data_IF_853853775979
#
_entry.id   IF_853853775979
#
_cell.length_a   1.000
_cell.length_b   1.000
_cell.length_c   1.000
_cell.angle_alpha   90.00
_cell.angle_beta   90.00
_cell.angle_gamma   90.00
#
_symmetry.space_group_name_H-M   'P 1'
#
loop_
_entity.id
_entity.type
_entity.pdbx_description
1 polymer ?
#
# COMPACT_ATOMS: atom_id res chain seq x y z
N UNK A 1 15.59 -18.80 14.59
CA UNK A 1 14.74 -17.87 14.97
C UNK A 1 14.60 -16.56 14.15
N UNK A 2 13.06 -15.98 13.78
CA UNK A 2 12.41 -15.30 13.00
C UNK A 2 13.33 -14.31 12.73
N UNK A 3 13.62 -14.14 11.29
CA UNK A 3 13.93 -12.50 11.29
C UNK A 3 13.01 -11.35 11.90
N UNK A 4 13.84 -10.52 12.50
CA UNK A 4 13.00 -9.23 13.31
C UNK A 4 13.62 -8.02 13.21
N UNK A 5 12.92 -6.87 13.08
CA UNK A 5 13.67 -5.46 13.38
C UNK A 5 14.10 -5.32 14.93
N UNK A 6 15.21 -4.26 14.99
CA UNK A 6 15.31 -4.30 16.45
C UNK A 6 14.30 -3.04 17.15
N UNK A 7 13.78 -2.12 16.05
CA UNK A 7 12.71 -0.95 16.11
C UNK A 7 11.36 -1.35 15.62
N UNK A 8 10.58 -0.94 15.72
CA UNK A 8 9.21 -0.51 14.71
C UNK A 8 9.27 0.78 14.54
N UNK A 9 9.53 1.55 13.90
CA UNK A 9 9.68 2.60 13.79
C UNK A 9 8.97 3.38 12.29
N UNK A 10 8.57 2.13 11.55
CA UNK A 10 7.89 2.02 10.41
C UNK A 10 6.45 1.75 10.44
N UNK A 11 6.64 1.33 12.19
CA UNK A 11 4.52 0.80 12.33
C UNK A 11 4.19 -0.33 11.76
N UNK A 12 5.20 -1.66 11.80
CA UNK A 12 4.88 -2.22 11.09
C UNK A 12 4.81 -2.86 9.71
N UNK A 13 4.93 -1.26 9.50
CA UNK A 13 5.36 -1.72 7.63
C UNK A 13 6.63 -1.28 6.72
N UNK A 14 6.90 -2.31 5.42
CA UNK A 14 8.17 -1.42 5.01
C UNK A 14 7.91 -1.95 3.60
N UNK A 15 7.81 -0.44 2.91
CA UNK A 15 7.59 -0.36 1.40
C UNK A 15 6.75 -1.37 0.87
N UNK A 16 5.32 -0.65 2.39
CA UNK A 16 4.05 -1.14 1.76
C UNK A 16 3.90 -2.57 2.32
N UNK A 17 5.00 -3.75 2.51
CA UNK A 17 4.74 -4.76 3.13
C UNK A 17 4.63 -5.40 4.38
N UNK A 18 4.05 -6.03 5.21
CA UNK A 18 3.99 -6.64 6.37
C UNK A 18 5.36 -6.96 6.82
N UNK A 19 5.55 -6.52 7.98
CA UNK A 19 7.21 -7.00 8.88
C UNK A 19 7.30 -7.66 9.53
N UNK A 20 6.42 -8.31 10.48
CA UNK A 20 5.84 -9.27 11.22
C UNK A 20 5.72 -8.69 12.65
N UNK A 21 6.10 -6.65 12.32
CA UNK A 21 6.07 -6.29 13.78
C UNK A 21 4.41 -5.74 13.78
N UNK A 22 3.96 -5.38 15.25
CA UNK A 22 2.43 -4.84 15.56
C UNK A 22 2.46 -3.27 14.20
N UNK A 23 1.35 -3.96 13.84
CA UNK A 23 1.11 -2.32 12.91
C UNK A 23 -0.01 -1.13 14.02
N UNK A 24 0.55 -0.09 13.56
CA UNK A 24 0.73 1.26 14.04
C UNK A 24 0.31 2.05 13.22
N UNK A 25 -0.64 3.21 13.09
CA UNK A 25 -0.87 4.50 12.62
C UNK A 25 -1.31 5.38 13.76
N UNK A 26 -1.02 6.58 12.85
CA UNK A 26 -1.71 7.67 13.70
C UNK A 26 -2.85 8.17 12.34
N UNK A 27 -3.89 8.65 12.84
CA UNK A 27 -4.81 9.39 12.07
C UNK A 27 -4.68 11.18 12.51
N UNK A 28 -5.09 12.04 11.65
CA UNK A 28 -5.36 13.35 12.06
C UNK A 28 -6.75 12.84 11.39
N UNK A 29 -7.94 13.79 12.81
CA UNK A 29 -9.21 14.10 12.27
C UNK A 29 -9.56 15.77 12.57
N UNK A 30 -10.35 16.38 11.58
CA UNK A 30 -10.37 17.59 11.17
C UNK A 30 -11.55 18.02 12.28
N UNK A 31 -11.74 19.31 12.97
CA UNK A 31 -12.90 19.83 13.88
C UNK A 31 -14.21 19.43 12.84
N UNK A 32 -15.02 19.20 13.70
CA UNK A 32 -16.32 19.41 13.62
C UNK A 32 -16.39 20.96 12.41
N UNK A 33 -17.17 20.23 11.73
CA UNK A 33 -17.45 21.42 10.46
C UNK A 33 -18.37 22.62 10.72
N UNK A 34 -19.36 22.24 11.68
CA UNK A 34 -20.03 23.18 11.75
C UNK A 34 -19.77 23.78 13.80
N UNK A 35 -19.81 25.16 14.09
CA UNK A 35 -19.36 26.10 14.96
C UNK A 35 -20.44 26.28 15.36
N UNK A 36 -21.02 26.68 16.48
CA UNK A 36 -21.85 27.10 17.22
C UNK A 36 -22.11 28.85 16.91
N UNK A 37 -21.09 29.28 16.36
CA UNK A 37 -20.66 30.96 16.47
C UNK A 37 -21.23 31.47 14.40
N UNK A 38 -21.93 31.63 14.67
CA UNK A 38 -22.41 32.45 13.21
C UNK A 38 -20.48 32.44 12.19
N UNK A 39 -21.00 32.30 11.20
CA UNK A 39 -19.13 31.98 10.18
C UNK A 39 -19.86 33.24 9.23
N UNK A 40 -18.90 34.02 8.76
CA UNK A 40 -19.32 34.72 7.96
C UNK A 40 -18.90 33.54 6.53
N UNK A 41 -19.60 33.62 5.18
CA UNK A 41 -19.53 32.93 4.00
C UNK A 41 -19.84 33.59 3.31
N UNK A 42 -20.23 32.67 1.58
CA UNK A 42 -21.14 33.30 1.10
C UNK A 42 -21.92 32.52 0.33
N UNK A 43 -23.21 33.25 -0.12
CA UNK A 43 -23.99 32.73 -0.58
C UNK A 43 -24.02 31.92 -1.66
N UNK A 44 -25.44 30.54 -1.75
CA UNK A 44 -24.98 29.97 -3.40
C UNK A 44 -25.22 30.71 -4.38
N UNK A 45 -25.54 31.78 -4.57
CA UNK A 45 -25.89 32.51 -5.47
C UNK A 45 -24.40 33.81 -6.18
N UNK A 46 -23.47 33.34 -4.82
CA UNK A 46 -22.09 33.79 -5.33
C UNK A 46 -21.80 35.03 -5.27
N UNK A 47 -22.66 36.05 -4.89
CA UNK A 47 -22.35 37.62 -5.19
C UNK A 47 -22.76 38.29 -3.43
N UNK A 48 -22.49 37.27 -2.71
CA UNK A 48 -23.46 37.78 -1.50
C UNK A 48 -22.93 37.51 -0.28
N UNK A 49 -22.44 38.19 0.74
CA UNK A 49 -22.36 37.69 1.99
C UNK A 49 -22.72 37.61 2.91
N UNK A 50 -22.53 35.87 2.99
CA UNK A 50 -23.54 35.28 3.53
C UNK A 50 -23.21 34.95 4.66
N UNK A 51 -23.98 34.82 6.68
CA UNK A 51 -23.60 34.55 7.40
C UNK A 51 -24.26 32.78 7.94
N UNK A 52 -23.33 31.86 8.26
CA UNK A 52 -23.85 30.25 8.17
C UNK A 52 -23.82 30.22 9.93
N UNK A 53 -25.12 30.37 10.31
CA UNK A 53 -25.25 29.53 11.73
C UNK A 53 -25.96 28.28 11.35
N UNK A 54 -25.00 27.10 11.82
CA UNK A 54 -25.64 25.57 11.51
C UNK A 54 -25.37 25.28 13.25
N UNK A 55 -26.71 25.30 13.59
CA UNK A 55 -27.15 25.01 14.89
C UNK A 55 -27.36 23.46 15.42
N UNK A 56 -27.04 22.42 14.29
CA UNK A 56 -27.02 21.01 14.26
C UNK A 56 -26.30 20.23 14.56
N UNK A 57 -24.96 20.47 15.44
CA UNK A 57 -24.21 19.67 15.82
C UNK A 57 -23.50 19.97 17.51
N UNK A 58 -24.63 19.10 18.52
CA UNK A 58 -23.78 19.22 19.79
C UNK A 58 -22.57 18.72 19.97
N UNK A 59 -22.34 17.76 19.10
CA UNK A 59 -20.91 17.28 20.45
C UNK A 59 -19.62 18.11 19.36
N UNK A 60 -19.05 18.36 20.72
CA UNK A 60 -17.79 19.42 19.67
C UNK A 60 -16.50 18.85 19.50
N UNK A 61 -16.49 17.59 19.91
CA UNK A 61 -15.42 16.46 19.28
C UNK A 61 -15.76 15.30 18.68
N UNK A 62 -15.34 14.99 17.81
CA UNK A 62 -15.20 13.82 16.92
C UNK A 62 -14.66 12.54 17.07
N UNK A 63 -13.91 12.72 17.80
CA UNK A 63 -13.14 11.80 17.91
C UNK A 63 -13.11 10.66 18.74
N UNK A 64 -13.84 10.33 19.89
CA UNK A 64 -14.27 9.08 20.77
C UNK A 64 -14.87 8.20 19.23
N UNK A 65 -15.69 9.00 18.61
CA UNK A 65 -16.40 8.08 17.74
C UNK A 65 -15.83 7.77 16.90
N UNK A 66 -14.61 8.33 16.55
CA UNK A 66 -14.04 8.29 15.28
C UNK A 66 -13.14 7.13 15.45
N UNK A 67 -12.17 6.46 17.14
CA UNK A 67 -11.68 4.90 17.29
C UNK A 67 -12.48 4.13 16.70
N UNK A 68 -13.47 3.44 16.62
CA UNK A 68 -14.51 2.06 16.61
C UNK A 68 -14.56 2.10 15.13
N UNK A 69 -14.84 3.11 14.09
CA UNK A 69 -14.66 3.18 12.51
C UNK A 69 -13.12 2.86 12.03
N UNK A 70 -11.78 3.17 12.80
CA UNK A 70 -10.60 3.62 12.33
C UNK A 70 -10.28 2.37 12.46
N UNK A 71 -10.75 1.12 13.72
CA UNK A 71 -10.46 0.03 14.20
C UNK A 71 -10.95 -0.96 13.04
N UNK A 72 -12.50 -0.72 12.44
CA UNK A 72 -13.03 -1.76 11.87
C UNK A 72 -12.84 -1.61 10.18
N UNK A 73 -12.16 -0.13 9.90
CA UNK A 73 -11.89 0.19 8.34
C UNK A 73 -10.15 -0.60 8.30
N UNK A 74 -9.21 -0.20 9.49
CA UNK A 74 -8.35 -1.15 9.86
C UNK A 74 -8.24 -3.19 9.31
N UNK A 75 -9.33 -2.88 10.02
CA UNK A 75 -9.63 -4.83 10.25
C UNK A 75 -9.91 -5.27 8.50
N UNK A 76 -11.13 -4.31 8.15
CA UNK A 76 -11.77 -4.90 7.61
C UNK A 76 -9.88 -5.07 5.99
N UNK A 77 -9.07 -3.76 5.54
CA UNK A 77 -8.00 -3.40 4.93
C UNK A 77 -7.25 -4.83 5.14
N UNK A 78 -6.95 -5.71 6.24
CA UNK A 78 -6.02 -6.15 6.79
C UNK A 78 -6.59 -7.20 6.11
N UNK A 79 -7.56 -7.97 6.36
CA UNK A 79 -8.52 -9.20 5.67
C UNK A 79 -8.43 -9.04 4.51
N UNK A 80 -8.85 -7.70 3.40
CA UNK A 80 -8.43 -7.94 2.50
C UNK A 80 -7.49 -8.46 1.74
N UNK A 81 -6.18 -7.07 2.53
CA UNK A 81 -4.83 -7.78 1.56
C UNK A 81 -4.37 -9.18 1.80
N UNK A 82 -5.06 -10.16 3.57
CA UNK A 82 -4.69 -11.33 3.32
C UNK A 82 -5.51 -12.06 2.37
N UNK A 83 -6.76 -11.97 2.10
CA UNK A 83 -7.35 -12.44 0.96
C UNK A 83 -6.72 -12.68 0.11
N UNK A 84 -6.08 -11.34 -0.93
CA UNK A 84 -5.29 -11.51 -1.80
C UNK A 84 -4.38 -11.86 -1.69
N UNK A 85 -3.41 -12.37 -0.69
CA UNK A 85 -2.43 -12.80 -0.76
C UNK A 85 -2.62 -14.57 -0.98
N UNK A 86 -3.86 -14.76 -0.32
CA UNK A 86 -4.05 -16.39 0.13
C UNK A 86 -4.49 -16.96 -1.27
N UNK A 87 -4.80 -16.02 -2.05
CA UNK A 87 -5.77 -16.23 -3.30
C UNK A 87 -4.12 -16.49 -4.04
N UNK A 88 -3.05 -15.36 -4.40
CA UNK A 88 -2.15 -15.76 -4.90
C UNK A 88 -1.27 -16.74 -4.42
N UNK A 89 -1.31 -17.59 -2.91
CA UNK A 89 -0.59 -18.61 -2.76
C UNK A 89 -1.86 -20.03 -3.33
N UNK A 90 -2.71 -20.27 -3.50
CA UNK A 90 -4.02 -21.18 -3.68
C UNK A 90 -3.69 -21.12 -5.52
N UNK A 91 -3.32 -19.88 -6.34
CA UNK A 91 -3.55 -19.82 -7.70
C UNK A 91 -1.65 -20.70 -8.04
N UNK A 92 -0.89 -19.81 -7.21
CA UNK A 92 0.91 -20.70 -7.04
C UNK A 92 0.74 -22.27 -6.79
N UNK A 93 0.08 -22.76 -6.07
CA UNK A 93 -0.13 -23.87 -5.58
C UNK A 93 -0.71 -25.31 -6.72
N UNK A 94 -1.31 -24.65 -7.57
CA UNK A 94 -1.95 -25.33 -8.75
C UNK A 94 -0.89 -25.13 -10.10
N UNK A 95 -0.29 -24.50 -10.03
CA UNK A 95 0.74 -23.98 -10.94
C UNK A 95 2.27 -25.32 -10.72
N UNK A 96 2.73 -25.55 -11.77
CA UNK A 96 3.91 -26.92 -12.15
C UNK A 96 4.82 -25.40 -11.63
N UNK A 97 5.88 -26.09 -10.70
CA UNK A 97 7.12 -25.33 -10.09
C UNK A 97 7.82 -24.86 -11.77
N UNK A 98 8.36 -23.75 -11.91
CA UNK A 98 9.06 -23.40 -12.79
C UNK A 98 10.49 -23.42 -12.55
N UNK A 99 11.22 -24.26 -13.76
CA UNK A 99 12.40 -24.49 -13.85
C UNK A 99 13.43 -23.63 -13.68
N UNK A 100 12.91 -22.25 -14.15
CA UNK A 100 13.79 -21.03 -13.96
C UNK A 100 12.91 -19.81 -13.66
N UNK A 101 13.28 -18.73 -13.41
CA UNK A 101 12.03 -17.74 -12.69
C UNK A 101 12.76 -16.64 -14.29
N UNK A 102 11.53 -16.59 -14.93
CA UNK A 102 11.19 -15.52 -15.59
C UNK A 102 11.78 -14.17 -15.03
N UNK A 103 12.94 -13.21 -15.65
CA UNK A 103 13.35 -12.29 -14.94
C UNK A 103 12.01 -11.08 -15.63
N UNK A 104 11.70 -10.25 -13.73
CA UNK A 104 11.00 -9.62 -13.88
C UNK A 104 10.74 -8.36 -14.87
N UNK A 105 11.75 -8.29 -15.70
CA UNK A 105 12.28 -7.33 -17.03
C UNK A 105 12.57 -8.06 -18.19
N UNK A 106 12.56 -7.94 -19.23
CA UNK A 106 12.82 -8.67 -20.15
C UNK A 106 14.42 -6.81 -20.46
N UNK A 107 15.19 -7.40 -19.98
CA UNK A 107 16.46 -7.06 -20.00
C UNK A 107 16.60 -7.48 -21.62
N UNK A 108 16.34 -6.82 -22.66
CA UNK A 108 17.19 -6.50 -23.96
C UNK A 108 18.84 -6.35 -23.65
N UNK A 109 19.61 -7.03 -23.52
CA UNK A 109 20.88 -7.27 -23.48
C UNK A 109 20.99 -7.86 -25.05
N UNK A 110 21.43 -7.21 -25.63
CA UNK A 110 21.88 -7.74 -26.66
C UNK A 110 21.03 -8.01 -27.89
N UNK A 111 20.16 -7.33 -29.12
CA UNK A 111 20.09 -8.09 -30.55
C UNK A 111 20.78 -9.53 -30.81
N UNK A 112 20.17 -10.58 -30.92
CA UNK A 112 20.37 -10.92 -32.04
C UNK A 112 21.57 -11.37 -32.96
N UNK A 113 23.13 -11.01 -32.20
CA UNK A 113 24.14 -11.21 -32.97
C UNK A 113 25.09 -11.72 -32.09
N UNK A 114 24.81 -12.44 -31.25
CA UNK A 114 25.73 -13.16 -30.06
C UNK A 114 25.09 -14.45 -29.58
N UNK A 115 24.33 -15.39 -30.66
CA UNK A 115 24.32 -16.84 -30.25
C UNK A 115 25.40 -17.52 -31.41
N UNK A 116 25.99 -16.90 -32.36
CA UNK A 116 26.31 -17.73 -33.37
C UNK A 116 28.32 -17.87 -32.85
N UNK A 117 28.37 -17.23 -31.62
CA UNK A 117 29.83 -16.74 -31.95
C UNK A 117 30.05 -18.07 -30.62
N UNK A 118 29.36 -18.34 -29.60
CA UNK A 118 30.06 -19.54 -28.39
C UNK A 118 30.20 -21.05 -28.94
N UNK A 119 29.36 -21.40 -30.23
CA UNK A 119 29.64 -22.37 -30.43
C UNK A 119 31.18 -22.68 -31.19
N UNK A 120 31.56 -21.79 -31.74
CA UNK A 120 32.82 -22.10 -32.57
C UNK A 120 33.68 -22.24 -31.70
N UNK A 121 33.95 -21.66 -30.52
CA UNK A 121 35.32 -21.46 -29.67
C UNK A 121 35.63 -22.13 -28.97
N UNK A 122 34.57 -23.36 -28.82
CA UNK A 122 34.67 -24.40 -28.06
C UNK A 122 35.40 -25.98 -28.49
N UNK A 123 35.20 -25.99 -30.10
CA UNK A 123 35.53 -27.12 -30.78
C UNK A 123 37.41 -26.85 -30.98
N UNK A 124 38.05 -25.84 -30.17
CA UNK A 124 39.86 -25.92 -30.91
C UNK A 124 40.47 -25.66 -29.26
N UNK A 125 40.45 -26.07 -28.21
CA UNK A 125 41.09 -26.12 -27.09
C UNK A 125 41.27 -27.43 -26.87
N UNK A 126 41.16 -28.71 -27.45
CA UNK A 126 41.74 -30.38 -26.66
C UNK A 126 42.33 -30.72 -27.80
N UNK A 127 43.78 -30.07 -28.86
CA UNK A 127 44.06 -31.28 -29.49
C UNK A 127 45.65 -30.53 -29.51
N UNK A 128 46.82 -30.62 -28.37
CA UNK A 128 47.80 -30.68 -28.59
C UNK A 128 48.05 -30.88 -27.02
#
# INVERSE_FOLDING_TARGET
>A
PRLTTKTNNSGGIQGGITNGAPIYFRVGFKPAATIGQAQTTVTYDGDEAGVLEAKGRHDPCVVPRAVPIVEAMASLVVIDALMAQQARQASRSLLPPLKQTLPAKSTVVGGQAAVEKVEANNAGVNKE
#
